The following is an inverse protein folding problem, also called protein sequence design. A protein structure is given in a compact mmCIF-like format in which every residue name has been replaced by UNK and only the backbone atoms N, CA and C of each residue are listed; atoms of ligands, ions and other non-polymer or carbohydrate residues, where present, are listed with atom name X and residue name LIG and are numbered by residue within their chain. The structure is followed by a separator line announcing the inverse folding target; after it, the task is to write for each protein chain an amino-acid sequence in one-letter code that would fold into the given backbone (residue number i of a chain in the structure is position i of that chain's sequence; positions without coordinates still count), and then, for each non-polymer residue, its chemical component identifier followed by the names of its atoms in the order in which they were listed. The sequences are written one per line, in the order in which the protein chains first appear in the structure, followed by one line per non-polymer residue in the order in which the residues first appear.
data_IF_642074732514
#
_entry.id   IF_642074732514
#
_cell.length_a   1.000
_cell.length_b   1.000
_cell.length_c   1.000
_cell.angle_alpha   90.00
_cell.angle_beta   90.00
_cell.angle_gamma   90.00
#
_symmetry.space_group_name_H-M   'P 1'
#
loop_
_entity.id
_entity.type
_entity.pdbx_description
1 polymer ?
#
# COMPACT_ATOMS: atom_id res chain seq x y z
N UNK A 1 67.12 -42.24 16.64
CA UNK A 1 67.04 -43.68 18.38
C UNK A 1 65.72 -44.12 18.32
N UNK A 2 65.45 -45.29 18.53
CA UNK A 2 64.63 -46.28 18.72
C UNK A 2 63.40 -45.94 17.63
N UNK A 3 63.13 -47.16 17.10
CA UNK A 3 62.65 -47.80 15.62
C UNK A 3 61.44 -49.14 16.20
N UNK A 4 60.56 -49.45 15.57
CA UNK A 4 59.06 -49.16 15.80
C UNK A 4 58.42 -50.61 16.38
N UNK A 5 57.45 -51.19 15.92
CA UNK A 5 56.12 -51.68 16.06
C UNK A 5 55.84 -51.89 14.64
N UNK A 6 55.92 -53.37 13.79
CA UNK A 6 55.26 -53.82 12.83
C UNK A 6 53.78 -54.83 13.18
N UNK A 7 53.25 -55.45 12.35
CA UNK A 7 52.57 -56.72 12.02
C UNK A 7 51.05 -56.09 11.98
N UNK A 8 49.82 -57.23 11.66
CA UNK A 8 50.52 -58.07 10.26
C UNK A 8 49.03 -57.91 9.36
N UNK A 9 49.54 -58.40 8.22
CA UNK A 9 48.69 -58.38 7.08
C UNK A 9 47.70 -60.01 6.99
N UNK A 10 46.72 -60.06 6.42
CA UNK A 10 46.00 -61.19 5.68
C UNK A 10 45.01 -61.07 4.71
N UNK A 11 45.09 -61.28 3.45
CA UNK A 11 44.74 -61.31 2.29
C UNK A 11 43.37 -62.47 2.31
N UNK A 12 42.27 -62.46 1.24
CA UNK A 12 41.50 -63.32 1.14
C UNK A 12 40.68 -62.84 -0.29
N UNK A 13 40.76 -63.07 -1.13
CA UNK A 13 40.61 -63.24 -2.55
C UNK A 13 39.35 -63.61 -2.58
N UNK A 14 37.81 -63.38 -2.89
CA UNK A 14 37.07 -64.30 -4.14
C UNK A 14 36.54 -63.64 -4.78
N UNK A 15 36.35 -64.62 -5.88
CA UNK A 15 36.25 -64.42 -7.41
C UNK A 15 34.84 -64.54 -7.86
N UNK A 16 34.73 -63.21 -8.59
CA UNK A 16 33.38 -63.98 -9.88
C UNK A 16 32.14 -63.74 -9.38
N UNK A 17 30.89 -63.07 -10.66
CA UNK A 17 30.77 -63.06 -11.47
C UNK A 17 29.18 -62.51 -12.14
N UNK A 18 29.96 -61.88 -13.01
CA UNK A 18 28.90 -61.35 -13.85
C UNK A 18 27.49 -60.76 -13.98
N UNK A 19 27.30 -59.23 -14.52
CA UNK A 19 25.83 -59.07 -14.65
C UNK A 19 25.59 -57.45 -14.86
N UNK A 20 25.77 -57.22 -15.65
CA UNK A 20 25.20 -55.43 -16.23
C UNK A 20 23.87 -55.48 -15.95
N UNK A 21 23.04 -54.34 -15.03
CA UNK A 21 21.79 -54.19 -15.70
C UNK A 21 21.67 -52.66 -15.07
N UNK A 22 21.75 -51.91 -16.52
CA UNK A 22 21.49 -50.51 -16.39
C UNK A 22 20.02 -49.61 -16.21
N UNK A 23 19.73 -49.74 -15.11
CA UNK A 23 18.61 -48.77 -14.97
C UNK A 23 18.93 -48.01 -13.50
N UNK A 24 20.03 -47.70 -12.91
CA UNK A 24 19.67 -46.31 -11.88
C UNK A 24 20.03 -45.24 -12.21
N UNK A 25 20.88 -45.07 -13.44
CA UNK A 25 21.93 -43.76 -13.87
C UNK A 25 21.07 -43.17 -14.80
N UNK A 26 19.87 -43.65 -14.87
CA UNK A 26 18.21 -42.49 -15.85
C UNK A 26 17.26 -42.06 -14.60
N UNK A 27 17.36 -42.21 -13.84
CA UNK A 27 16.51 -41.36 -12.69
C UNK A 27 17.15 -40.51 -12.29
N UNK A 28 18.37 -40.29 -11.30
CA UNK A 28 19.36 -39.13 -11.03
C UNK A 28 19.77 -38.00 -12.41
N UNK A 29 19.34 -38.70 -13.26
CA UNK A 29 19.69 -37.46 -14.43
C UNK A 29 18.43 -37.16 -14.88
N UNK A 30 17.09 -38.25 -15.13
CA UNK A 30 15.80 -37.26 -15.34
C UNK A 30 15.58 -36.55 -13.90
N UNK A 31 16.07 -36.26 -12.49
CA UNK A 31 16.03 -35.35 -11.59
C UNK A 31 16.54 -34.32 -11.93
N UNK A 32 17.66 -34.27 -12.35
CA UNK A 32 18.64 -33.34 -12.71
C UNK A 32 18.54 -32.64 -13.97
N UNK A 33 18.01 -33.07 -14.93
CA UNK A 33 17.05 -32.80 -15.90
C UNK A 33 15.84 -32.24 -15.58
N UNK A 34 14.73 -32.65 -14.78
CA UNK A 34 13.49 -31.74 -14.70
C UNK A 34 13.70 -30.88 -13.48
N UNK A 35 14.56 -30.60 -12.68
CA UNK A 35 15.57 -29.43 -12.08
C UNK A 35 16.19 -28.23 -13.28
N UNK A 36 16.27 -28.83 -14.30
CA UNK A 36 17.04 -28.18 -14.98
C UNK A 36 15.84 -27.39 -15.69
N UNK A 37 14.97 -27.94 -16.27
CA UNK A 37 13.69 -27.20 -17.12
C UNK A 37 12.42 -26.88 -16.34
N UNK A 38 12.79 -26.24 -15.26
CA UNK A 38 12.03 -25.27 -14.77
C UNK A 38 12.65 -23.96 -15.54
N UNK A 39 12.10 -23.77 -16.25
CA UNK A 39 12.13 -22.09 -16.76
C UNK A 39 11.93 -21.21 -15.28
N UNK A 40 12.89 -20.71 -15.09
CA UNK A 40 12.87 -19.91 -13.82
C UNK A 40 11.82 -18.57 -14.17
N UNK A 41 10.46 -19.23 -13.67
CA UNK A 41 9.72 -18.37 -14.17
C UNK A 41 9.50 -17.23 -13.43
N UNK A 42 10.26 -16.22 -14.42
CA UNK A 42 10.43 -14.56 -13.63
C UNK A 42 8.70 -14.50 -13.22
N UNK A 43 8.51 -14.29 -11.79
CA UNK A 43 7.81 -13.82 -11.66
C UNK A 43 7.53 -12.61 -11.68
N UNK A 44 6.59 -11.65 -11.63
CA UNK A 44 6.23 -10.18 -11.83
C UNK A 44 6.50 -9.19 -10.75
N UNK A 45 6.06 -10.03 -9.28
CA UNK A 45 6.43 -9.43 -8.48
C UNK A 45 7.60 -10.02 -7.37
N UNK A 46 8.95 -9.46 -7.02
CA UNK A 46 9.91 -9.52 -6.49
C UNK A 46 9.92 -9.53 -5.57
N UNK A 47 10.11 -10.60 -4.13
CA UNK A 47 9.96 -10.51 -2.56
C UNK A 47 11.65 -10.13 -2.33
N UNK A 48 11.39 -8.84 -2.08
CA UNK A 48 12.91 -8.11 -1.58
C UNK A 48 12.75 -7.05 -0.64
N UNK A 49 13.42 -6.60 0.19
CA UNK A 49 13.43 -5.73 1.48
C UNK A 49 13.33 -4.12 1.04
N UNK A 50 13.79 -3.98 -0.21
CA UNK A 50 14.01 -2.69 -0.51
C UNK A 50 12.86 -2.63 -1.49
N UNK A 51 11.63 -3.40 -1.64
CA UNK A 51 10.82 -3.22 -2.52
C UNK A 51 8.97 -3.28 -1.65
N UNK A 52 8.35 -2.93 -1.47
CA UNK A 52 6.94 -1.90 -0.32
C UNK A 52 5.83 -3.29 -1.79
N UNK A 53 4.86 -3.95 -0.92
CA UNK A 53 3.56 -4.30 -1.94
C UNK A 53 2.65 -3.53 -1.94
N UNK A 54 1.76 -3.04 -3.01
CA UNK A 54 1.04 -2.49 -3.00
C UNK A 54 -0.63 -2.80 -3.57
N UNK A 55 -1.24 -3.42 -2.26
CA UNK A 55 -2.55 -3.67 -2.33
C UNK A 55 -3.69 -2.77 -2.83
N UNK A 56 -4.55 -3.08 -4.83
CA UNK A 56 -5.05 -2.22 -4.54
C UNK A 56 -6.65 -3.46 -4.80
N UNK A 57 -7.54 -2.81 -4.42
CA UNK A 57 -9.20 -4.06 -4.43
C UNK A 57 -10.09 -3.41 -5.66
N UNK A 58 -10.32 -4.37 -6.40
CA UNK A 58 -11.03 -3.53 -7.34
C UNK A 58 -12.28 -3.99 -7.11
N UNK A 59 -13.78 -3.30 -7.48
CA UNK A 59 -14.92 -3.59 -6.91
C UNK A 59 -15.55 -4.78 -7.68
N UNK A 60 -16.84 -5.08 -7.49
CA UNK A 60 -17.30 -6.10 -7.92
C UNK A 60 -17.93 -5.90 -9.62
N UNK A 61 -17.95 -6.57 -10.50
CA UNK A 61 -18.70 -6.63 -11.62
C UNK A 61 -20.08 -6.19 -11.45
N UNK A 62 -20.80 -6.67 -10.05
CA UNK A 62 -22.05 -6.46 -9.34
C UNK A 62 -22.70 -5.88 -8.51
N UNK A 63 -21.04 -4.59 -8.17
CA UNK A 63 -21.37 -3.73 -7.49
C UNK A 63 -22.46 -2.65 -8.22
N UNK A 64 -23.57 -2.40 -7.50
CA UNK A 64 -24.27 -1.85 -7.92
C UNK A 64 -23.85 0.37 -7.69
N UNK A 65 -23.17 0.35 -6.68
CA UNK A 65 -22.49 1.77 -6.35
C UNK A 65 -21.40 1.78 -7.34
N UNK A 66 -19.89 0.86 -7.76
CA UNK A 66 -19.49 1.18 -9.16
C UNK A 66 -19.82 1.37 -10.03
N UNK A 67 -20.93 0.66 -10.37
CA UNK A 67 -21.68 0.26 -12.05
C UNK A 67 -21.21 1.04 -12.65
N UNK A 68 -21.08 2.61 -12.54
CA UNK A 68 -21.25 3.41 -13.55
C UNK A 68 -19.72 3.67 -13.82
N UNK A 69 -18.90 3.36 -12.81
CA UNK A 69 -17.44 3.75 -12.69
C UNK A 69 -16.36 2.33 -13.08
N UNK A 70 -17.27 1.54 -13.04
CA UNK A 70 -16.73 -0.17 -13.28
C UNK A 70 -14.99 -0.05 -14.11
N UNK A 71 -15.28 0.08 -15.10
CA UNK A 71 -14.29 0.26 -16.28
C UNK A 71 -13.51 1.18 -15.95
N UNK A 72 -13.77 2.48 -15.61
CA UNK A 72 -12.65 3.70 -15.46
C UNK A 72 -12.07 2.94 -13.96
N UNK A 73 -12.44 2.33 -13.36
CA UNK A 73 -11.49 1.87 -12.20
C UNK A 73 -10.70 0.84 -12.27
N UNK A 74 -10.94 -0.08 -13.53
CA UNK A 74 -10.38 -1.37 -13.83
C UNK A 74 -9.02 -0.67 -14.69
N UNK A 75 -9.21 0.15 -15.22
CA UNK A 75 -8.25 0.66 -16.59
C UNK A 75 -7.37 1.30 -15.57
N UNK A 76 -7.78 2.43 -14.62
CA UNK A 76 -6.88 2.88 -13.69
C UNK A 76 -6.36 1.74 -12.67
N UNK A 77 -6.60 1.08 -11.78
CA UNK A 77 -5.79 -0.25 -11.92
C UNK A 77 -4.93 -0.87 -12.73
N UNK A 78 -5.05 -1.00 -13.85
CA UNK A 78 -4.41 -1.43 -14.73
C UNK A 78 -2.63 -0.89 -15.06
N UNK A 79 -3.47 0.46 -15.75
CA UNK A 79 -2.56 1.11 -16.05
C UNK A 79 -1.53 1.77 -14.75
N UNK A 80 -2.01 1.80 -13.70
CA UNK A 80 -0.96 1.60 -12.14
C UNK A 80 -0.39 0.68 -11.82
N UNK A 81 -1.05 -0.45 -12.20
CA UNK A 81 -0.17 -1.93 -11.73
C UNK A 81 0.83 -1.44 -12.60
N UNK A 82 1.23 -1.57 -13.79
CA UNK A 82 2.46 -1.29 -14.96
C UNK A 82 3.17 -0.50 -14.82
N UNK A 83 2.88 0.45 -13.92
CA UNK A 83 3.44 1.67 -12.86
C UNK A 83 4.42 1.42 -12.15
N UNK A 84 3.72 0.34 -11.52
CA UNK A 84 4.37 -0.12 -9.50
C UNK A 84 5.15 -0.75 -10.73
N UNK A 85 4.79 -1.95 -11.46
CA UNK A 85 5.74 -3.14 -11.91
C UNK A 85 7.28 -2.90 -12.17
N UNK A 86 8.21 -3.59 -11.42
CA UNK A 86 9.67 -3.33 -11.96
C UNK A 86 10.11 -2.62 -10.69
N UNK A 87 9.19 -1.50 -10.35
CA UNK A 87 9.84 -0.05 -9.19
C UNK A 87 9.72 -1.05 -8.07
N UNK A 88 8.42 -1.18 -7.48
CA UNK A 88 7.90 -1.91 -6.05
C UNK A 88 7.06 -3.18 -6.49
N UNK A 89 6.39 -3.81 -5.87
CA UNK A 89 5.02 -4.82 -6.12
C UNK A 89 3.76 -4.26 -6.25
N UNK A 90 3.16 -5.01 -6.77
CA UNK A 90 1.44 -4.94 -6.34
C UNK A 90 0.92 -6.19 -6.84
N UNK A 91 -0.04 -6.28 -6.26
CA UNK A 91 -1.52 -7.31 -5.95
C UNK A 91 -2.85 -6.82 -6.09
N UNK A 92 -3.52 -7.46 -6.97
CA UNK A 92 -4.70 -6.89 -6.83
C UNK A 92 -5.93 -7.75 -6.94
N UNK A 93 -6.91 -7.34 -5.75
CA UNK A 93 -7.48 -8.22 -5.24
C UNK A 93 -8.68 -8.57 -6.33
N UNK A 94 -9.28 -9.42 -7.00
CA UNK A 94 -10.50 -9.24 -7.89
C UNK A 94 -11.23 -10.54 -6.93
N UNK A 95 -12.92 -10.43 -7.39
CA UNK A 95 -13.43 -11.69 -7.98
C UNK A 95 -13.80 -12.37 -8.46
N UNK A 96 -14.05 -13.67 -8.93
CA UNK A 96 -14.02 -14.75 -10.12
C UNK A 96 -14.77 -13.82 -11.17
N UNK A 97 -15.52 -13.44 -11.30
CA UNK A 97 -16.88 -12.23 -12.08
C UNK A 97 -15.58 -11.18 -12.90
N UNK A 98 -14.80 -10.36 -12.04
CA UNK A 98 -14.31 -9.19 -12.12
C UNK A 98 -12.96 -9.81 -12.56
N UNK A 99 -12.40 -10.86 -12.33
CA UNK A 99 -10.52 -11.50 -12.85
C UNK A 99 -10.77 -11.53 -14.08
N UNK A 100 -11.78 -11.75 -15.25
CA UNK A 100 -11.32 -11.77 -17.07
C UNK A 100 -11.77 -10.64 -17.40
N UNK A 101 -11.80 -9.13 -16.55
CA UNK A 101 -11.77 -7.98 -17.10
C UNK A 101 -10.04 -7.21 -16.69
N UNK A 102 -9.51 -8.24 -16.26
CA UNK A 102 -7.75 -7.97 -15.86
C UNK A 102 -7.05 -8.97 -16.83
N UNK A 103 -7.48 -10.13 -16.90
CA UNK A 103 -6.91 -11.65 -17.63
C UNK A 103 -6.04 -11.15 -19.19
N UNK A 104 -5.06 -11.44 -19.29
CA UNK A 104 -4.35 -10.90 -20.60
C UNK A 104 -4.03 -9.20 -20.20
N UNK A 105 -4.45 -8.41 -19.55
CA UNK A 105 -3.76 -6.94 -19.20
C UNK A 105 -2.89 -6.98 -18.33
N UNK A 106 -2.94 -7.68 -17.61
CA UNK A 106 -1.85 -7.14 -16.43
C UNK A 106 -1.18 -9.07 -15.90
N UNK A 107 0.20 -8.99 -15.39
CA UNK A 107 0.20 -10.49 -15.18
C UNK A 107 -0.69 -11.23 -14.35
N UNK A 108 -0.97 -12.48 -14.62
CA UNK A 108 -1.94 -13.21 -13.77
C UNK A 108 -1.33 -13.87 -12.28
N UNK A 109 -0.05 -13.66 -12.06
CA UNK A 109 0.70 -13.91 -10.66
C UNK A 109 0.50 -12.54 -10.36
N UNK A 110 0.12 -11.44 -10.16
CA UNK A 110 -0.25 -10.29 -9.46
C UNK A 110 -2.13 -10.11 -8.99
N UNK A 111 -2.71 -10.87 -9.52
CA UNK A 111 -4.09 -11.17 -9.54
C UNK A 111 -4.82 -12.34 -8.59
N UNK A 112 -5.55 -11.82 -6.96
CA UNK A 112 -5.15 -12.83 -6.50
C UNK A 112 -6.85 -12.55 -6.08
N UNK A 113 -7.65 -14.11 -6.04
CA UNK A 113 -8.69 -13.73 -6.55
C UNK A 113 -9.38 -13.59 -4.90
N UNK A 114 -10.34 -12.53 -4.25
CA UNK A 114 -11.26 -12.43 -3.18
C UNK A 114 -11.92 -12.00 -2.95
N UNK A 115 -12.83 -11.67 -1.90
CA UNK A 115 -13.76 -10.69 -1.33
C UNK A 115 -13.63 -9.93 -0.15
N UNK A 116 -12.83 -8.49 -1.27
CA UNK A 116 -12.61 -7.08 0.16
C UNK A 116 -13.82 -5.77 -0.77
N UNK A 117 -14.12 -5.58 -0.19
CA UNK A 117 -16.11 -5.07 -0.63
C UNK A 117 -15.69 -3.62 -0.69
N UNK A 118 -14.45 -3.11 -0.92
CA UNK A 118 -14.36 -1.66 -0.92
C UNK A 118 -13.23 -1.19 -1.78
N UNK A 119 -13.02 -0.02 -2.55
CA UNK A 119 -11.63 -0.24 -3.38
C UNK A 119 -10.87 1.01 -2.50
N UNK A 120 -11.02 1.67 -1.44
CA UNK A 120 -10.19 2.88 -0.77
C UNK A 120 -9.51 2.11 0.20
N UNK A 121 -8.84 1.64 -0.28
CA UNK A 121 -7.78 0.47 0.28
C UNK A 121 -7.22 0.99 1.92
N UNK A 122 -6.75 2.16 1.28
CA UNK A 122 -5.97 3.00 2.39
C UNK A 122 -7.05 3.07 3.91
N UNK A 123 -8.24 3.33 3.61
CA UNK A 123 -9.14 3.40 4.78
C UNK A 123 -9.31 2.34 5.77
N UNK A 124 -9.73 1.61 5.34
CA UNK A 124 -10.43 0.43 6.25
C UNK A 124 -9.25 -0.48 6.78
N UNK A 125 -7.98 -0.92 6.21
CA UNK A 125 -7.13 -2.19 6.12
C UNK A 125 -6.44 -1.28 7.59
N UNK A 126 -4.87 -1.44 7.40
CA UNK A 126 -3.75 -1.52 8.13
C UNK A 126 -2.88 -0.11 7.92
N UNK A 127 -3.00 0.71 8.90
CA UNK A 127 -1.58 1.84 8.53
C UNK A 127 -0.52 1.74 9.08
N UNK A 128 0.81 2.62 8.58
CA UNK A 128 2.06 1.94 9.11
C UNK A 128 2.97 0.26 8.37
N UNK A 129 3.30 0.44 7.11
CA UNK A 129 3.37 -0.78 6.58
C UNK A 129 5.11 -1.31 7.59
N UNK A 130 5.35 -0.79 8.65
CA UNK A 130 6.50 -1.31 8.90
C UNK A 130 5.79 -1.62 10.11
N UNK A 131 4.95 -1.35 11.03
CA UNK A 131 4.19 -1.97 12.28
C UNK A 131 2.51 -1.77 11.93
N UNK A 132 2.18 -2.59 11.31
CA UNK A 132 0.92 -2.64 10.77
C UNK A 132 0.06 -2.62 12.04
N UNK A 133 -0.81 -1.06 12.17
CA UNK A 133 -1.98 -1.30 13.34
C UNK A 133 -3.46 -1.13 12.36
N UNK A 134 -4.53 -2.03 12.88
CA UNK A 134 -5.47 -2.25 12.41
C UNK A 134 -6.93 -1.36 13.19
N UNK A 135 -7.25 -0.07 12.70
CA UNK A 135 -8.14 0.63 13.43
C UNK A 135 -9.60 0.23 13.67
N UNK A 136 -10.51 0.48 14.34
CA UNK A 136 -11.83 0.69 13.95
C UNK A 136 -12.31 1.23 12.64
N UNK A 137 -12.61 0.99 11.20
CA UNK A 137 -12.78 1.92 10.31
C UNK A 137 -14.10 2.48 11.00
N UNK A 138 -14.34 4.06 10.87
CA UNK A 138 -15.44 5.01 10.39
C UNK A 138 -16.78 4.56 9.66
N UNK A 139 -17.56 5.77 9.36
CA UNK A 139 -18.89 5.70 8.50
C UNK A 139 -18.64 7.26 7.97
N UNK A 140 -17.76 7.86 7.74
CA UNK A 140 -17.57 9.06 7.29
C UNK A 140 -18.39 9.25 5.77
N UNK A 141 -17.85 8.13 4.92
CA UNK A 141 -18.26 8.08 3.36
C UNK A 141 -19.77 7.06 3.25
N UNK A 142 -20.36 6.63 4.34
CA UNK A 142 -20.82 5.57 4.40
C UNK A 142 -21.87 5.19 5.28
N UNK A 143 -22.75 4.01 5.52
CA UNK A 143 -23.42 4.08 6.74
C UNK A 143 -22.74 3.39 7.52
N UNK A 144 -23.23 3.52 9.17
CA UNK A 144 -22.60 1.82 9.88
C UNK A 144 -22.51 1.08 9.87
N UNK A 145 -23.75 0.75 8.61
CA UNK A 145 -23.91 -0.90 8.24
C UNK A 145 -22.65 -1.65 7.17
N UNK A 146 -22.55 -0.76 6.76
CA UNK A 146 -22.03 -0.90 5.39
C UNK A 146 -20.22 -1.01 5.76
N UNK A 147 -19.70 0.13 6.94
CA UNK A 147 -18.14 0.23 7.56
C UNK A 147 -18.09 -1.07 7.87
N UNK A 148 -18.95 -1.58 9.03
CA UNK A 148 -18.81 -2.82 9.51
C UNK A 148 -19.07 -4.15 8.40
N UNK A 149 -19.69 -3.79 7.30
CA UNK A 149 -19.69 -5.04 6.31
C UNK A 149 -17.93 -5.41 5.07
N UNK A 150 -17.80 -3.62 5.64
CA UNK A 150 -16.16 -3.64 4.34
C UNK A 150 -15.09 -3.72 5.73
N UNK A 151 -15.18 -3.87 7.03
CA UNK A 151 -14.31 -4.00 7.34
C UNK A 151 -14.28 -5.54 8.15
N UNK A 152 -15.32 -5.62 8.21
CA UNK A 152 -14.89 -7.26 8.55
C UNK A 152 -14.80 -8.09 6.79
N UNK A 153 -14.71 -7.45 5.92
CA UNK A 153 -14.55 -8.33 4.83
C UNK A 153 -12.97 -8.23 4.83
N UNK A 154 -12.45 -6.76 4.63
CA UNK A 154 -10.66 -6.64 5.15
C UNK A 154 -10.23 -7.83 6.28
N UNK A 155 -10.68 -8.18 7.29
CA UNK A 155 -10.67 -8.95 8.65
C UNK A 155 -10.36 -10.40 8.01
N UNK A 156 -11.38 -10.57 6.99
CA UNK A 156 -11.93 -12.11 6.88
C UNK A 156 -10.46 -12.48 6.22
N UNK A 157 -10.49 -11.67 5.53
CA UNK A 157 -8.81 -11.44 4.31
C UNK A 157 -7.60 -11.86 5.10
N UNK A 158 -7.98 -10.95 5.92
CA UNK A 158 -6.06 -10.37 6.72
C UNK A 158 -5.90 -11.61 7.49
N UNK A 159 -7.31 -12.14 7.95
CA UNK A 159 -7.12 -13.69 8.88
C UNK A 159 -6.61 -14.61 8.07
N UNK A 160 -7.38 -14.82 6.77
CA UNK A 160 -7.01 -15.66 5.81
C UNK A 160 -6.03 -16.16 5.59
N UNK A 161 -5.30 -15.07 5.03
CA UNK A 161 -3.97 -14.98 4.52
C UNK A 161 -2.69 -14.86 5.77
N UNK A 162 -3.47 -14.50 6.93
CA UNK A 162 -2.34 -14.54 8.22
C UNK A 162 -1.16 -13.90 8.54
N UNK A 163 -1.93 -12.40 8.28
CA UNK A 163 -1.63 -10.76 8.31
C UNK A 163 -1.19 -10.61 9.54
N UNK A 164 0.08 -9.81 10.32
CA UNK A 164 0.34 -10.03 11.03
C UNK A 164 -0.32 -8.58 11.48
N UNK A 165 -0.95 -8.08 11.96
CA UNK A 165 -1.33 -6.79 12.87
C UNK A 165 -1.79 -6.55 13.94
N UNK A 166 -1.29 -5.13 15.06
CA UNK A 166 -2.40 -4.82 16.09
C UNK A 166 -3.46 -4.32 15.86
N UNK A 167 -4.48 -4.59 16.93
CA UNK A 167 -5.75 -4.04 16.80
C UNK A 167 -6.20 -3.08 17.64
N UNK A 168 -6.77 -1.87 17.51
CA UNK A 168 -7.18 -1.14 18.50
C UNK A 168 -8.90 -0.81 18.26
N UNK A 169 -9.70 -0.50 19.04
CA UNK A 169 -11.12 0.15 19.00
C UNK A 169 -11.29 1.51 18.69
N UNK A 170 -10.05 2.63 18.44
CA UNK A 170 -9.98 3.71 18.36
C UNK A 170 -10.46 3.88 16.70
N UNK A 171 -11.30 4.49 16.55
CA UNK A 171 -12.08 4.88 15.43
C UNK A 171 -10.84 6.11 13.94
N UNK A 172 -10.52 5.50 13.20
CA UNK A 172 -9.87 6.07 12.25
C UNK A 172 -9.61 5.44 11.24
N UNK A 173 -10.18 6.58 9.72
CA UNK A 173 -9.84 6.30 8.02
C UNK A 173 -8.48 6.29 7.73
N UNK A 174 -7.74 4.98 7.68
CA UNK A 174 -6.74 4.83 7.59
C UNK A 174 -5.81 6.74 5.97
N UNK A 175 -6.81 7.07 5.46
CA UNK A 175 -6.37 8.40 4.69
C UNK A 175 -6.64 9.30 5.80
N UNK A 176 -6.96 9.34 6.61
CA UNK A 176 -6.41 10.19 7.88
C UNK A 176 -5.61 10.18 8.98
N UNK A 177 -4.72 9.42 8.22
CA UNK A 177 -3.51 9.19 9.24
C UNK A 177 -2.33 9.22 7.74
N UNK A 178 -1.36 10.47 8.13
CA UNK A 178 -0.01 10.70 7.44
C UNK A 178 1.33 10.30 8.18
N UNK A 179 1.80 8.77 8.13
CA UNK A 179 3.15 8.92 8.94
C UNK A 179 4.35 9.02 7.67
N UNK A 180 5.24 9.05 8.81
CA UNK A 180 6.92 9.01 8.11
C UNK A 180 7.18 7.29 8.17
N UNK A 181 6.57 6.36 8.73
CA UNK A 181 7.58 4.90 9.69
C UNK A 181 8.44 4.67 10.44
N UNK A 182 8.87 6.12 10.89
CA UNK A 182 9.86 6.33 11.85
C UNK A 182 9.41 7.24 13.05
N UNK A 183 7.93 7.22 13.19
CA UNK A 183 7.47 7.51 14.68
C UNK A 183 6.66 9.36 14.25
N UNK A 184 6.75 9.98 13.51
CA UNK A 184 5.77 10.81 13.13
C UNK A 184 5.01 10.71 12.51
N UNK A 185 3.16 11.18 13.05
CA UNK A 185 1.82 10.98 12.40
C UNK A 185 1.24 12.19 12.36
N UNK A 186 0.68 12.51 11.20
CA UNK A 186 -0.29 13.05 11.31
C UNK A 186 -1.94 13.03 11.01
N UNK A 187 -2.63 13.74 11.65
CA UNK A 187 -3.86 13.20 11.49
C UNK A 187 -4.82 14.85 11.32
N UNK A 188 -6.33 14.51 11.73
CA UNK A 188 -7.12 15.87 11.97
C UNK A 188 -7.89 15.86 12.63
N UNK A 189 -8.53 17.18 13.42
CA UNK A 189 -9.13 17.31 14.24
C UNK A 189 -10.59 15.78 14.32
N UNK A 190 -10.96 15.37 13.54
CA UNK A 190 -12.22 14.53 13.12
C UNK A 190 -11.66 13.07 13.91
N UNK A 191 -10.03 12.70 13.66
CA UNK A 191 -9.98 11.89 14.87
C UNK A 191 -10.74 12.16 16.65
N UNK A 192 -10.10 13.46 16.81
CA UNK A 192 -10.52 13.77 18.06
C UNK A 192 -12.19 13.55 18.13
N UNK A 193 -12.79 13.86 17.36
CA UNK A 193 -14.23 13.84 17.37
C UNK A 193 -15.03 12.61 17.03
N UNK A 194 -14.24 11.92 16.56
CA UNK A 194 -15.22 10.18 16.12
C UNK A 194 -14.45 9.41 17.88
N UNK A 195 -13.93 10.00 18.18
CA UNK A 195 -13.04 8.82 19.34
C UNK A 195 -13.50 9.92 20.84
N UNK A 196 -14.29 11.20 20.77
CA UNK A 196 -14.48 11.91 22.00
C UNK A 196 -13.07 12.23 22.80
N UNK A 197 -12.03 12.99 22.05
CA UNK A 197 -10.92 13.10 22.88
C UNK A 197 -10.79 14.41 23.11
N UNK A 198 -10.01 15.15 23.93
CA UNK A 198 -9.45 16.03 24.01
C UNK A 198 -7.86 15.95 23.10
N UNK A 199 -7.36 17.33 22.69
CA UNK A 199 -6.36 16.96 21.99
C UNK A 199 -4.85 16.35 22.76
N UNK A 200 -4.57 16.48 23.74
CA UNK A 200 -3.86 16.02 24.96
C UNK A 200 -4.05 14.32 24.74
N UNK A 201 -5.16 14.08 24.88
CA UNK A 201 -5.56 12.34 24.98
C UNK A 201 -5.04 11.85 23.43
N UNK A 202 -5.60 13.01 22.71
CA UNK A 202 -5.77 12.22 20.84
C UNK A 202 -4.18 11.86 20.97
N UNK A 203 -3.80 12.83 21.22
CA UNK A 203 -1.88 12.85 20.92
C UNK A 203 -0.82 11.55 21.58
N UNK A 204 -1.98 11.25 22.90
CA UNK A 204 -1.37 10.05 23.76
C UNK A 204 -1.88 9.00 22.99
N UNK A 205 -3.24 8.41 22.77
CA UNK A 205 -3.61 7.51 21.93
C UNK A 205 -2.74 7.03 20.60
N UNK A 206 -2.91 8.17 19.94
CA UNK A 206 -1.82 7.88 18.98
C UNK A 206 -0.29 7.74 19.13
N UNK A 207 0.14 7.91 19.80
CA UNK A 207 1.63 7.73 20.36
C UNK A 207 1.50 6.20 21.16
N UNK A 208 0.79 5.65 21.71
CA UNK A 208 0.70 4.67 22.46
C UNK A 208 0.12 3.47 21.35
N UNK A 209 -0.96 3.79 20.67
CA UNK A 209 -1.34 2.68 19.20
C UNK A 209 -0.27 2.53 18.63
N UNK A 210 0.47 3.64 17.85
CA UNK A 210 1.49 3.39 16.45
C UNK A 210 3.08 3.63 16.85
N UNK A 211 3.56 3.60 18.42
CA UNK A 211 4.83 3.98 18.43
C UNK A 211 5.12 5.23 18.09
N UNK A 212 4.38 6.06 18.10
CA UNK A 212 4.84 7.74 17.47
C UNK A 212 5.75 8.49 18.68
N UNK A 213 6.75 9.10 18.60
CA UNK A 213 6.87 10.22 19.21
C UNK A 213 6.72 11.58 18.86
N UNK A 214 6.09 11.81 17.77
CA UNK A 214 5.61 13.11 17.46
C UNK A 214 4.71 12.96 16.85
N UNK A 215 3.16 13.80 17.28
CA UNK A 215 2.10 13.56 16.59
C UNK A 215 1.41 15.14 16.51
N UNK A 216 1.10 15.64 15.12
CA UNK A 216 0.12 17.24 14.44
C UNK A 216 -1.39 16.97 14.48
N UNK A 217 -2.04 17.01 14.77
CA UNK A 217 -3.64 17.17 14.55
C UNK A 217 -3.91 18.38 14.17
N UNK A 218 -4.46 18.33 12.33
CA UNK A 218 -4.80 19.29 11.78
C UNK A 218 -6.07 19.72 11.68
N UNK A 219 -6.41 21.28 11.67
CA UNK A 219 -7.88 21.83 11.04
C UNK A 219 -7.71 21.26 9.68
N UNK A 220 -9.01 20.21 9.57
CA UNK A 220 -9.00 19.67 7.53
C UNK A 220 -9.42 20.54 7.30
N UNK A 221 -8.85 20.18 5.74
CA UNK A 221 -9.56 21.32 4.84
C UNK A 221 -10.85 20.72 3.94
N UNK A 222 -11.39 19.99 4.05
CA UNK A 222 -12.54 19.46 3.94
C UNK A 222 -13.17 18.66 4.97
N UNK A 223 -14.53 18.67 4.93
CA UNK A 223 -15.28 18.56 6.49
C UNK A 223 -15.58 17.06 6.32
N UNK A 224 -16.57 16.32 5.46
CA UNK A 224 -16.80 15.03 5.00
C UNK A 224 -16.00 13.97 5.84
N UNK A 225 -15.08 14.15 4.86
CA UNK A 225 -13.98 12.95 5.15
C UNK A 225 -12.73 13.56 6.00
N UNK A 226 -12.58 14.24 5.93
CA UNK A 226 -11.51 14.93 6.54
C UNK A 226 -10.02 14.41 6.88
N UNK A 227 -9.55 14.25 5.65
CA UNK A 227 -8.33 12.97 5.91
C UNK A 227 -7.26 13.75 5.33
N UNK A 228 -6.04 13.94 6.05
CA UNK A 228 -4.88 14.80 6.00
C UNK A 228 -4.05 14.37 4.98
N UNK A 229 -4.36 13.14 4.46
CA UNK A 229 -4.02 12.84 3.25
C UNK A 229 -4.29 12.89 1.38
N UNK A 230 -4.77 13.81 1.74
CA UNK A 230 -5.29 15.16 1.32
C UNK A 230 -4.42 16.22 1.32
N UNK A 231 -3.92 17.07 2.29
CA UNK A 231 -3.30 17.81 2.91
C UNK A 231 -1.77 17.70 3.05
N UNK A 232 -1.06 16.24 3.01
CA UNK A 232 0.05 16.72 3.33
C UNK A 232 0.73 15.06 3.05
N UNK A 233 2.13 15.10 2.61
CA UNK A 233 2.51 13.95 2.47
C UNK A 233 4.20 14.12 3.10
N UNK A 234 4.43 13.06 3.77
CA UNK A 234 6.37 12.86 4.11
C UNK A 234 6.63 12.08 2.73
N UNK A 235 7.94 13.11 2.11
CA UNK A 235 8.24 12.43 1.19
C UNK A 235 10.01 11.95 1.00
N UNK A 236 10.59 12.57 2.71
CA UNK A 236 11.41 12.42 2.39
C UNK A 236 11.87 12.17 4.26
N UNK A 237 13.05 11.12 4.75
CA UNK A 237 12.86 11.43 6.13
C UNK A 237 13.08 12.67 7.43
N UNK A 238 12.74 13.83 6.11
CA UNK A 238 13.10 14.81 6.92
C UNK A 238 12.31 16.07 6.10
N UNK A 239 11.04 15.68 5.41
CA UNK A 239 10.74 16.56 3.93
C UNK A 239 9.38 16.31 4.26
N UNK A 240 8.74 16.88 4.56
CA UNK A 240 7.04 16.88 4.89
C UNK A 240 6.52 18.44 3.53
N UNK A 241 5.51 17.30 2.74
CA UNK A 241 5.19 18.68 1.98
C UNK A 241 3.39 18.68 2.63
N UNK A 242 2.96 20.33 1.87
CA UNK A 242 2.09 20.35 2.55
C UNK A 242 1.16 20.97 1.58
N UNK A 243 -0.26 21.15 0.87
CA UNK A 243 -0.71 21.83 0.21
C UNK A 243 -0.95 23.23 -0.17
N UNK A 244 -0.69 24.33 -0.69
CA UNK A 244 -0.79 26.00 -0.43
C UNK A 244 -2.05 26.31 -0.17
N UNK A 245 -2.26 26.89 0.75
CA UNK A 245 -3.24 27.09 1.56
C UNK A 245 -3.39 28.97 1.33
N UNK A 246 -2.44 29.66 1.00
CA UNK A 246 -2.38 31.13 0.74
C UNK A 246 -3.35 31.79 -0.38
N UNK A 247 -4.67 31.23 -0.48
CA UNK A 247 -5.48 31.56 -0.59
C UNK A 247 -6.86 31.66 0.34
N UNK A 248 -6.41 31.21 1.49
CA UNK A 248 -6.82 31.00 2.84
C UNK A 248 -6.08 31.48 4.28
N UNK A 249 -5.55 32.16 4.25
CA UNK A 249 -4.41 32.83 5.39
C UNK A 249 -4.32 32.07 6.46
N UNK A 250 -5.79 32.40 7.43
CA UNK A 250 -5.91 32.13 8.85
C UNK A 250 -5.76 30.59 8.72
N UNK A 251 -6.57 29.58 7.88
CA UNK A 251 -6.72 28.49 8.14
C UNK A 251 -4.74 28.40 7.61
N UNK A 252 -4.28 28.53 6.22
CA UNK A 252 -3.04 28.03 6.31
C UNK A 252 -1.92 28.76 7.42
N UNK A 253 -2.08 29.87 8.62
CA UNK A 253 -1.22 30.18 9.35
C UNK A 253 -1.90 28.98 10.65
N UNK A 254 -3.10 28.54 10.82
CA UNK A 254 -3.46 27.59 11.77
C UNK A 254 -2.94 26.06 11.54
N UNK A 255 -2.70 25.51 10.14
CA UNK A 255 -1.86 24.33 9.17
C UNK A 255 -0.31 24.54 9.69
N UNK A 256 -0.01 25.40 9.16
CA UNK A 256 1.84 25.79 9.35
C UNK A 256 1.89 25.68 10.95
N UNK A 257 1.09 26.56 11.86
CA UNK A 257 1.97 26.39 12.79
C UNK A 257 1.86 24.98 13.62
N UNK A 258 0.51 24.31 13.62
CA UNK A 258 0.74 23.08 14.33
C UNK A 258 1.92 22.18 13.59
N UNK A 259 2.08 22.10 12.04
CA UNK A 259 3.11 21.41 11.80
C UNK A 259 4.67 21.94 12.32
N UNK A 260 4.92 23.01 12.18
CA UNK A 260 5.72 23.77 12.61
C UNK A 260 5.98 23.44 14.32
N UNK A 261 5.51 23.50 14.89
CA UNK A 261 5.52 23.22 16.38
C UNK A 261 5.43 21.54 16.78
N UNK A 262 4.96 20.95 15.82
CA UNK A 262 4.65 19.15 16.43
C UNK A 262 5.70 18.41 15.54
N UNK A 263 6.45 19.13 14.42
CA UNK A 263 7.75 18.70 13.61
C UNK A 263 8.50 19.90 13.86
N UNK A 264 9.47 20.81 14.75
CA UNK A 264 10.35 21.37 14.79
C UNK A 264 11.72 21.17 13.91
N UNK A 265 12.20 20.05 13.69
CA UNK A 265 13.23 19.68 12.60
C UNK A 265 13.12 19.15 11.15
N UNK A 266 11.65 19.43 10.94
CA UNK A 266 11.16 19.04 9.61
C UNK A 266 11.32 19.98 8.48
N UNK A 267 12.02 19.99 7.28
CA UNK A 267 11.54 20.83 6.47
C UNK A 267 10.18 20.52 5.53
N UNK A 268 9.56 21.77 6.03
CA UNK A 268 8.33 21.68 5.21
C UNK A 268 7.76 22.56 4.35
N UNK A 269 7.67 21.92 3.30
CA UNK A 269 7.46 22.68 1.75
C UNK A 269 6.07 22.75 0.71
N UNK A 270 5.35 23.87 0.76
CA UNK A 270 4.23 24.23 0.07
C UNK A 270 4.04 23.37 -1.65
N UNK A 271 3.21 23.22 -1.62
CA UNK A 271 2.81 22.60 -3.28
C UNK A 271 1.25 23.19 -3.37
N UNK A 272 1.49 23.67 -4.84
CA UNK A 272 0.22 23.95 -5.49
C UNK A 272 -0.52 23.42 -5.38
N UNK A 273 -1.89 23.37 -5.22
CA UNK A 273 -3.26 23.03 -5.06
C UNK A 273 -4.65 23.56 -5.59
N UNK A 274 -5.21 23.14 -6.87
CA UNK A 274 -6.64 23.26 -7.51
C UNK A 274 -7.65 22.32 -7.02
N UNK A 275 -8.41 22.68 -6.71
CA UNK A 275 -9.51 21.63 -6.33
C UNK A 275 -10.80 21.73 -7.57
N UNK A 276 -11.01 20.95 -7.45
CA UNK A 276 -11.72 20.78 -8.92
C UNK A 276 -13.72 20.05 -8.57
N UNK A 277 -14.69 20.63 -8.32
CA UNK A 277 -15.73 20.56 -7.97
C UNK A 277 -16.46 19.66 -9.05
N UNK A 278 -16.72 18.43 -8.21
CA UNK A 278 -17.96 17.41 -9.38
C UNK A 278 -18.98 18.03 -9.97
N UNK A 279 -19.49 17.72 -10.90
CA UNK A 279 -20.98 18.51 -11.42
C UNK A 279 -21.72 17.90 -10.21
N UNK A 280 -23.29 18.17 -10.36
CA UNK A 280 -24.22 17.83 -9.67
C UNK A 280 -24.45 16.39 -10.45
N UNK A 281 -25.41 15.90 -9.23
CA UNK A 281 -25.72 14.35 -9.55
C UNK A 281 -24.65 13.36 -9.90
N UNK A 282 -23.17 14.02 -9.93
CA UNK A 282 -21.95 12.77 -9.87
C UNK A 282 -20.98 12.93 -8.40
N UNK A 283 -21.11 11.50 -7.96
CA UNK A 283 -21.08 11.45 -6.82
C UNK A 283 -20.66 12.53 -5.39
N UNK A 284 -22.46 12.59 -5.47
CA UNK A 284 -22.39 13.64 -4.01
C UNK A 284 -22.53 13.25 -3.19
N UNK A 285 -22.05 13.62 -2.01
CA UNK A 285 -21.88 13.38 -0.57
C UNK A 285 -20.63 13.82 0.29
N UNK A 286 -19.05 14.05 -0.74
CA UNK A 286 -17.94 13.97 -0.47
C UNK A 286 -17.27 15.27 -1.70
N UNK A 287 -16.08 15.64 -1.25
CA UNK A 287 -15.43 16.91 -2.75
C UNK A 287 -14.57 15.96 -3.26
N UNK A 288 -14.41 16.22 -4.85
CA UNK A 288 -13.67 15.10 -5.40
C UNK A 288 -11.58 15.73 -5.10
N UNK A 289 -11.10 14.52 -4.88
CA UNK A 289 -9.70 14.52 -4.89
C UNK A 289 -8.84 15.35 -6.16
N UNK A 290 -9.48 15.65 -6.65
CA UNK A 290 -9.36 16.28 -8.28
C UNK A 290 -8.18 17.24 -8.16
N UNK A 291 -7.36 17.63 -8.62
CA UNK A 291 -6.36 18.05 -8.57
C UNK A 291 -5.34 18.36 -6.92
N UNK A 292 -5.73 17.31 -6.21
CA UNK A 292 -5.06 16.82 -5.01
C UNK A 292 -3.81 15.94 -5.23
N UNK A 293 -2.34 16.86 -5.71
CA UNK A 293 -1.41 15.67 -6.12
C UNK A 293 -0.38 14.76 -4.73
N UNK A 294 -0.89 15.63 -4.01
CA UNK A 294 -0.32 14.68 -2.19
C UNK A 294 -0.98 13.76 -1.63
N UNK A 295 -1.77 13.45 -2.71
CA UNK A 295 -2.29 11.91 -2.07
C UNK A 295 -1.72 10.79 -2.94
N UNK A 296 -0.77 10.88 -2.67
CA UNK A 296 0.61 10.29 -3.45
C UNK A 296 0.62 9.05 -2.58
N UNK A 297 0.82 7.59 -3.02
CA UNK A 297 1.79 6.56 -2.57
C UNK A 297 3.40 6.96 -2.60
N UNK A 298 3.75 6.84 -0.96
CA UNK A 298 4.90 6.75 -1.14
C UNK A 298 5.98 5.32 -0.29
N UNK A 299 7.12 5.09 -1.39
CA UNK A 299 7.92 3.71 -1.01
C UNK A 299 9.19 4.01 -0.29
N UNK A 300 9.53 2.55 -0.01
CA UNK A 300 11.04 2.96 0.18
C UNK A 300 11.83 3.95 -0.52
N UNK A 301 11.68 3.49 -2.29
CA UNK A 301 12.30 4.29 -2.98
C UNK A 301 11.43 4.96 -4.09
N UNK A 302 10.11 4.67 -4.00
CA UNK A 302 8.99 5.96 -5.26
C UNK A 302 8.03 6.84 -4.46
N UNK A 303 7.92 7.56 -5.45
CA UNK A 303 6.67 8.41 -5.02
C UNK A 303 5.53 7.99 -6.12
N UNK A 304 4.36 7.66 -6.01
CA UNK A 304 3.49 7.48 -7.39
C UNK A 304 2.65 8.55 -6.76
N UNK A 305 3.02 9.35 -7.29
CA UNK A 305 2.34 11.01 -7.63
C UNK A 305 1.10 11.01 -8.50
N UNK A 306 -0.24 11.26 -8.20
CA UNK A 306 -1.44 11.29 -8.94
C UNK A 306 -1.44 12.72 -9.75
N UNK A 307 -1.97 12.39 -11.10
CA UNK A 307 -1.84 13.54 -12.04
C UNK A 307 -3.23 13.96 -12.02
N UNK A 308 -4.03 14.95 -12.83
CA UNK A 308 -5.36 15.06 -13.27
C UNK A 308 -5.39 15.99 -14.58
N UNK A 309 -4.44 16.14 -15.38
CA UNK A 309 -4.48 17.02 -16.47
C UNK A 309 -4.72 18.29 -16.30
N UNK A 310 -4.54 18.64 -15.38
CA UNK A 310 -4.75 19.87 -14.82
C UNK A 310 -3.47 21.33 -15.28
N UNK A 311 -3.83 22.06 -14.83
CA UNK A 311 -2.44 23.09 -14.84
C UNK A 311 -1.29 23.27 -13.97
N UNK A 312 -1.59 22.85 -13.21
CA UNK A 312 -0.48 22.79 -11.70
C UNK A 312 0.05 21.69 -11.18
N UNK A 313 -0.33 20.52 -12.37
CA UNK A 313 0.37 19.14 -12.15
C UNK A 313 1.65 18.89 -12.32
N UNK A 314 2.33 19.82 -13.24
CA UNK A 314 4.18 19.64 -13.65
C UNK A 314 4.71 20.89 -12.40
N UNK A 315 3.97 21.34 -12.21
CA UNK A 315 4.61 22.70 -10.82
C UNK A 315 4.75 21.66 -9.75
N UNK A 316 3.49 20.48 -9.14
CA UNK A 316 3.41 19.94 -7.94
C UNK A 316 4.37 18.71 -8.13
N UNK A 317 4.91 18.15 -9.68
CA UNK A 317 6.11 16.93 -9.47
C UNK A 317 7.05 17.79 -9.59
N UNK A 318 7.30 19.36 -10.10
CA UNK A 318 8.89 19.64 -9.76
C UNK A 318 8.89 19.64 -8.48
N UNK A 319 8.60 20.65 -7.78
CA UNK A 319 8.50 20.85 -6.54
C UNK A 319 8.72 19.37 -5.76
N UNK A 320 7.95 18.44 -5.90
CA UNK A 320 8.08 17.16 -5.21
C UNK A 320 9.31 16.56 -5.70
N UNK A 321 9.69 16.37 -6.80
CA UNK A 321 10.99 15.96 -7.12
C UNK A 321 11.97 16.82 -6.65
N UNK A 322 11.89 18.13 -6.20
CA UNK A 322 13.28 19.23 -5.80
C UNK A 322 13.29 18.37 -4.38
N UNK A 323 12.66 17.80 -3.83
CA UNK A 323 12.62 17.76 -2.26
C UNK A 323 12.43 16.39 -1.80
N UNK A 324 12.72 15.22 -2.81
CA UNK A 324 12.70 14.08 -2.20
C UNK A 324 14.16 13.10 -3.06
N UNK A 325 14.32 12.24 -2.40
CA UNK A 325 15.90 11.49 -3.03
C UNK A 325 14.89 10.27 -3.85
N UNK A 326 13.92 10.25 -3.79
CA UNK A 326 12.51 8.64 -4.25
C UNK A 326 12.45 9.10 -5.20
N UNK A 327 12.78 8.08 -6.56
CA UNK A 327 12.17 8.10 -7.63
C UNK A 327 10.61 8.38 -7.93
N UNK A 328 10.42 9.99 -8.49
CA UNK A 328 8.49 10.28 -8.35
C UNK A 328 8.08 9.98 -10.08
N UNK A 329 7.18 8.88 -9.72
CA UNK A 329 6.60 8.03 -10.84
C UNK A 329 4.81 9.37 -10.73
N UNK A 330 4.39 9.69 -12.23
CA UNK A 330 3.26 10.36 -12.25
C UNK A 330 2.16 9.00 -12.70
N UNK A 331 1.16 9.03 -11.62
CA UNK A 331 -0.01 8.59 -12.16
C UNK A 331 -1.14 9.47 -12.45
N UNK A 332 -1.70 8.75 -13.90
CA UNK A 332 -3.09 9.43 -13.86
C UNK A 332 -3.91 8.79 -13.57
N UNK A 333 -4.58 9.80 -12.76
CA UNK A 333 -5.97 9.65 -11.69
C UNK A 333 -6.80 10.63 -12.18
N UNK A 334 -6.79 11.33 -12.86
CA UNK A 334 -8.29 11.85 -13.37
C UNK A 334 -9.70 11.56 -13.50
N UNK A 335 -9.72 9.83 -14.10
CA UNK A 335 -10.64 8.98 -14.12
C UNK A 335 -11.32 8.40 -13.10
N UNK A 336 -10.48 8.57 -11.73
CA UNK A 336 -11.04 7.75 -10.72
C UNK A 336 -10.93 9.16 -9.41
N UNK A 337 -10.52 10.40 -9.43
CA UNK A 337 -10.41 11.64 -8.76
C UNK A 337 -11.48 12.21 -8.02
N UNK A 338 -12.82 11.92 -9.37
CA UNK A 338 -13.87 12.73 -8.77
C UNK A 338 -14.49 11.40 -7.65
N UNK A 339 -14.20 10.37 -7.66
CA UNK A 339 -14.61 9.61 -6.64
C UNK A 339 -14.20 9.92 -5.12
N UNK A 340 -13.29 11.25 -4.98
CA UNK A 340 -12.92 12.11 -3.81
C UNK A 340 -11.74 10.82 -3.01
N UNK A 341 -10.91 9.94 -3.81
CA UNK A 341 -9.90 9.71 -3.58
C UNK A 341 -8.75 9.67 -4.56
N UNK A 342 -7.55 9.61 -4.53
CA UNK A 342 -7.05 8.95 -5.64
C UNK A 342 -6.05 8.37 -5.17
N UNK A 343 -4.62 8.06 -5.77
CA UNK A 343 -3.26 6.84 -5.89
C UNK A 343 -3.39 6.47 -4.49
N UNK A 344 -3.68 7.11 -3.82
CA UNK A 344 -2.98 6.93 -2.09
C UNK A 344 -4.54 6.15 -1.56
N UNK A 345 -5.25 7.15 -1.38
CA UNK A 345 -6.38 6.19 -1.04
C UNK A 345 -6.87 4.75 -1.96
N UNK A 346 -6.34 4.11 -2.65
CA UNK A 346 -6.52 3.08 -3.42
C UNK A 346 -6.01 2.20 -3.43
N UNK A 347 -4.56 2.71 -2.47
CA UNK A 347 -3.07 1.51 -2.42
C UNK A 347 -3.61 1.44 -0.42
N UNK A 348 -3.20 0.07 -0.61
CA UNK A 348 -3.17 -0.67 1.31
C UNK A 348 -1.38 -1.05 0.64
N UNK A 349 -0.53 0.04 1.65
CA UNK A 349 0.82 0.09 1.43
C UNK A 349 1.22 -1.35 2.52
N UNK A 350 2.56 -2.59 1.96
CA UNK A 350 2.74 -4.09 2.99
C UNK A 350 3.64 -4.01 2.83
N UNK A 351 4.64 -4.29 3.92
CA UNK A 351 6.00 -4.87 3.46
C UNK A 351 5.87 -5.88 4.23
N UNK A 352 7.29 -6.86 4.27
CA UNK A 352 8.21 -7.78 5.38
C UNK A 352 7.23 -9.18 5.09
N UNK A 353 7.35 -9.96 5.81
CA UNK A 353 6.55 -11.70 5.96
C UNK A 353 4.66 -11.22 5.59
N UNK A 354 4.55 -10.22 5.45
CA UNK A 354 3.26 -9.87 5.16
C UNK A 354 2.82 -9.58 3.85
N UNK A 355 3.84 -8.81 3.22
CA UNK A 355 4.27 -8.72 1.69
C UNK A 355 4.23 -9.56 0.89
N UNK A 356 5.02 -10.65 1.62
CA UNK A 356 5.67 -12.06 1.00
C UNK A 356 4.46 -13.01 1.22
N UNK A 357 3.62 -13.24 2.09
CA UNK A 357 2.66 -13.95 2.15
C UNK A 357 1.47 -14.11 1.20
N UNK A 358 1.45 -12.59 0.83
CA UNK A 358 -0.07 -12.03 -0.46
C UNK A 358 0.65 -12.19 -1.49
N UNK A 359 2.15 -11.91 -1.90
CA UNK A 359 2.51 -12.25 -3.41
C UNK A 359 2.62 -13.60 -3.25
N UNK A 360 3.08 -14.96 -2.86
CA UNK A 360 2.74 -16.14 -2.85
C UNK A 360 0.81 -16.50 -3.10
N UNK A 361 0.63 -15.88 -2.30
CA UNK A 361 -1.40 -16.23 -2.38
C UNK A 361 -1.26 -15.84 -4.24
N UNK A 362 -0.63 -14.93 -4.26
CA UNK A 362 -1.22 -14.51 -5.79
C UNK A 362 -0.45 -15.44 -6.87
N UNK A 363 0.29 -16.16 -7.12
CA UNK A 363 0.77 -16.87 -7.29
C UNK A 363 0.96 -18.26 -7.22
N UNK A 364 -0.34 -18.73 -6.31
CA UNK A 364 -0.64 -19.87 -6.01
C UNK A 364 -2.46 -19.94 -6.05
N UNK A 365 -2.65 -20.39 -7.84
CA UNK A 365 -3.66 -20.43 -8.29
C UNK A 365 -5.43 -20.78 -7.86
#
# INVERSE_FOLDING_TARGET
MIKPKHYYAVMALILSLSGCDSSVSNIENKKAIEDKNKVSQTYSNQVADDKMLLVLSSPSVHDPYYKSAFQRIVDFQINYAESILGNDNVVILVDEDTKPYFTGKVPEDILLVDDVRDIWMRDFTTVNPMQPVQFAYTWASMTKKQSKDVQKSFSQFADRYQIQRAKTDLMIDGGNLVDDYAGRVITTTRFMEDNELSYNEAKQELKAALGATEVAILEPDEEVLAHSDGMVSWVDKNTLLVNDYSNTPSFRTTVMKELKTSFPTAKIVEVPVEYKTNPKGQWEGFESACGVNLNATVTHHNIYVPTFNMPHDQKALTIIKQNTSKKVIPVNAESVCPMGGSVRCLTWQVTGDNAEKLIQAAREK
#
